data_IF_325757547626
#
_entry.id   IF_325757547626
#
_cell.length_a   1.000
_cell.length_b   1.000
_cell.length_c   1.000
_cell.angle_alpha   90.00
_cell.angle_beta   90.00
_cell.angle_gamma   90.00
#
_symmetry.space_group_name_H-M   'P 1'
#
loop_
_entity.id
_entity.type
_entity.pdbx_description
1 polymer ?
#
# COMPACT_ATOMS: atom_id res chain seq x y z
N UNK A 1 27.03 16.31 6.95
CA UNK A 1 26.24 15.14 6.16
C UNK A 1 24.71 14.50 6.44
N UNK A 2 24.10 13.98 5.85
CA UNK A 2 22.65 13.68 6.58
C UNK A 2 22.79 11.53 6.62
N UNK A 3 22.26 11.31 7.34
CA UNK A 3 22.24 9.93 7.84
C UNK A 3 20.96 9.36 7.12
N UNK A 4 21.07 8.83 6.29
CA UNK A 4 19.97 7.58 5.92
C UNK A 4 20.25 6.58 6.34
N UNK A 5 19.26 6.22 7.63
CA UNK A 5 18.98 4.87 8.22
C UNK A 5 18.85 3.97 7.72
N UNK A 6 19.60 2.97 7.22
CA UNK A 6 18.63 1.49 6.15
C UNK A 6 17.34 0.90 6.96
N UNK A 7 17.30 1.37 8.16
CA UNK A 7 16.30 0.40 8.80
C UNK A 7 14.94 0.82 8.44
N UNK A 8 15.00 2.32 7.73
CA UNK A 8 13.90 2.55 7.34
C UNK A 8 13.65 3.03 6.04
N UNK A 9 14.48 2.81 5.35
CA UNK A 9 14.64 3.39 3.69
C UNK A 9 15.13 2.33 2.95
N UNK A 10 15.40 1.26 3.62
CA UNK A 10 16.11 -0.07 2.52
C UNK A 10 15.56 -1.02 2.28
N UNK A 11 15.65 -1.96 1.37
CA UNK A 11 14.71 -2.95 1.22
C UNK A 11 16.37 -3.92 0.21
N UNK A 12 15.86 -5.21 0.44
CA UNK A 12 16.51 -6.14 -0.41
C UNK A 12 15.58 -6.41 -1.68
N UNK A 13 16.53 -5.74 -2.81
CA UNK A 13 15.27 -5.88 -3.72
C UNK A 13 16.06 -6.77 -4.59
N UNK A 14 16.79 -7.28 -4.95
CA UNK A 14 17.25 -8.63 -5.67
C UNK A 14 17.79 -9.53 -4.05
N UNK A 15 17.32 -10.91 -4.17
CA UNK A 15 17.61 -12.15 -3.38
C UNK A 15 17.67 -13.28 -4.56
N UNK A 16 18.72 -14.29 -4.25
CA UNK A 16 18.41 -15.70 -4.26
C UNK A 16 16.95 -15.96 -2.75
N UNK A 17 16.72 -17.12 -3.37
CA UNK A 17 15.76 -18.02 -2.50
C UNK A 17 15.90 -18.15 -1.17
N UNK A 18 17.56 -18.55 -0.81
CA UNK A 18 18.12 -19.25 -0.06
C UNK A 18 19.37 -18.14 1.03
N UNK A 19 19.03 -16.72 0.09
CA UNK A 19 19.73 -15.98 1.11
C UNK A 19 19.28 -15.34 2.25
N UNK A 20 20.26 -14.91 3.24
CA UNK A 20 19.83 -14.54 4.57
C UNK A 20 19.90 -13.17 5.13
N UNK A 21 19.96 -12.11 3.79
CA UNK A 21 20.27 -10.49 3.45
C UNK A 21 18.72 -10.28 4.25
N UNK A 22 18.91 -9.54 5.14
CA UNK A 22 17.68 -8.35 5.74
C UNK A 22 17.82 -7.15 6.14
N UNK A 23 17.05 -6.30 5.73
CA UNK A 23 16.69 -4.85 6.94
C UNK A 23 16.23 -5.50 7.91
N UNK A 24 17.16 -5.07 9.07
CA UNK A 24 16.61 -4.95 10.93
C UNK A 24 16.34 -3.52 11.19
N UNK A 25 16.22 -3.73 12.34
CA UNK A 25 15.91 -2.53 13.53
C UNK A 25 16.81 -1.19 13.39
N UNK A 26 18.20 -2.61 13.14
CA UNK A 26 19.58 -1.75 13.45
C UNK A 26 19.85 -1.44 11.83
N UNK A 27 19.18 -1.53 10.27
CA UNK A 27 19.94 -1.39 9.28
C UNK A 27 20.44 -2.80 8.96
N UNK A 28 21.05 -3.12 8.08
CA UNK A 28 21.40 -4.40 7.08
C UNK A 28 22.11 -5.90 7.59
N UNK A 29 22.00 -6.55 8.09
CA UNK A 29 22.61 -7.93 8.74
C UNK A 29 22.47 -8.80 7.48
N UNK A 30 23.04 -10.02 8.21
CA UNK A 30 22.96 -11.29 7.15
C UNK A 30 23.87 -11.28 5.76
N UNK A 31 24.86 -10.37 5.60
CA UNK A 31 25.34 -10.01 4.16
C UNK A 31 26.37 -11.02 3.65
N UNK A 32 25.49 -12.32 2.86
CA UNK A 32 26.20 -13.33 2.76
C UNK A 32 26.32 -13.64 1.10
N UNK A 33 25.46 -13.08 0.51
CA UNK A 33 25.54 -13.58 -1.28
C UNK A 33 25.81 -12.13 -1.92
N UNK A 34 26.38 -12.15 -2.70
CA UNK A 34 27.20 -11.35 -4.42
C UNK A 34 26.20 -10.83 -4.80
N UNK A 35 25.19 -11.42 -5.50
CA UNK A 35 24.10 -11.52 -6.17
C UNK A 35 23.06 -10.70 -5.41
N UNK A 36 23.09 -10.54 -4.63
CA UNK A 36 21.53 -9.77 -3.66
C UNK A 36 22.17 -7.75 -3.69
N UNK A 37 20.90 -7.57 -4.33
CA UNK A 37 21.40 -6.23 -4.02
C UNK A 37 20.55 -5.25 -2.96
N UNK A 38 20.95 -4.40 -2.40
CA UNK A 38 20.70 -3.77 -1.25
C UNK A 38 19.83 -2.38 -1.63
N UNK A 39 18.50 -1.75 -1.83
CA UNK A 39 18.23 -0.40 -2.37
C UNK A 39 18.21 0.41 -1.65
N UNK A 40 18.75 1.52 -0.77
CA UNK A 40 18.38 2.62 0.11
C UNK A 40 17.75 3.41 -0.75
N UNK A 41 16.57 4.33 -0.22
CA UNK A 41 16.04 5.68 -1.39
C UNK A 41 15.64 6.67 -0.29
N UNK A 42 15.71 7.73 -0.95
CA UNK A 42 16.10 9.29 -0.15
C UNK A 42 15.61 10.23 -1.63
N UNK A 43 14.47 11.27 -1.32
CA UNK A 43 14.58 12.16 -1.98
C UNK A 43 15.39 13.79 -2.07
N UNK A 44 15.44 14.15 -3.16
CA UNK A 44 16.45 15.20 -3.01
C UNK A 44 15.31 16.46 -3.51
N UNK A 45 15.77 17.49 -3.24
CA UNK A 45 15.01 18.92 -3.36
C UNK A 45 15.32 20.01 -4.70
N UNK A 46 16.50 18.89 -4.43
CA UNK A 46 17.52 20.29 -5.90
C UNK A 46 18.52 19.45 -6.73
N UNK A 47 18.95 19.93 -8.27
CA UNK A 47 20.32 19.07 -8.50
C UNK A 47 21.33 19.85 -7.63
N UNK A 48 22.67 18.88 -8.18
CA UNK A 48 23.75 19.44 -8.12
C UNK A 48 24.94 18.05 -7.15
N UNK A 49 25.65 18.52 -7.31
CA UNK A 49 26.95 16.94 -6.73
C UNK A 49 26.05 16.38 -5.53
N UNK A 50 26.38 15.17 -5.32
CA UNK A 50 26.25 14.28 -3.88
C UNK A 50 27.20 13.74 -4.33
N UNK A 51 27.47 13.43 -2.76
CA UNK A 51 28.47 13.31 -2.06
C UNK A 51 28.03 11.81 -1.09
N UNK A 52 28.82 10.67 -1.51
CA UNK A 52 28.34 9.56 -0.56
C UNK A 52 29.48 9.12 0.07
N UNK A 53 28.56 8.51 1.43
CA UNK A 53 29.18 7.74 2.40
C UNK A 53 28.79 6.42 2.76
N UNK A 54 29.16 5.54 3.43
CA UNK A 54 28.73 4.68 4.05
C UNK A 54 29.17 4.32 5.40
N UNK A 55 28.05 3.91 6.60
CA UNK A 55 28.43 3.37 7.53
C UNK A 55 28.47 1.76 7.72
N UNK A 56 29.61 1.56 7.81
CA UNK A 56 29.74 0.09 7.86
C UNK A 56 30.07 -0.62 8.97
N UNK A 57 30.35 -1.49 9.18
CA UNK A 57 31.34 -2.49 10.35
C UNK A 57 31.63 -4.14 9.39
N UNK A 58 32.68 -4.29 9.41
CA UNK A 58 32.77 -6.01 9.21
C UNK A 58 33.63 -7.26 10.61
N UNK A 59 32.37 -7.50 11.32
CA UNK A 59 32.86 -8.30 12.73
C UNK A 59 34.04 -8.82 12.41
N UNK A 60 34.25 -10.00 11.38
CA UNK A 60 35.63 -10.63 10.97
C UNK A 60 35.96 -10.21 9.71
N UNK A 61 37.46 -10.31 9.43
CA UNK A 61 38.06 -10.08 7.99
C UNK A 61 37.83 -8.86 7.52
N UNK A 62 37.72 -8.84 6.20
CA UNK A 62 37.57 -7.73 4.89
C UNK A 62 36.80 -7.72 4.11
N UNK A 63 36.23 -6.67 3.17
CA UNK A 63 35.56 -6.63 2.16
C UNK A 63 35.78 -5.53 1.39
N UNK A 64 35.22 -5.96 0.29
CA UNK A 64 34.59 -5.11 -0.92
C UNK A 64 33.61 -5.15 -1.04
N UNK A 65 32.69 -3.81 -0.89
CA UNK A 65 31.04 -3.29 -1.49
C UNK A 65 31.21 -2.77 -2.34
N UNK A 66 30.04 -2.68 -3.15
CA UNK A 66 29.94 -1.87 -4.24
C UNK A 66 28.78 -1.02 -4.33
N UNK A 67 28.81 0.44 -4.33
CA UNK A 67 27.53 1.69 -4.34
C UNK A 67 27.08 1.48 -5.48
N UNK A 68 26.07 1.83 -6.15
CA UNK A 68 25.65 2.31 -7.34
C UNK A 68 24.85 3.57 -7.26
N UNK A 69 24.82 4.92 -8.24
CA UNK A 69 23.83 5.53 -8.03
C UNK A 69 24.26 6.27 -9.66
N UNK A 70 22.75 6.31 -10.05
CA UNK A 70 22.26 6.87 -11.46
C UNK A 70 23.10 5.98 -12.12
N UNK A 71 23.39 4.96 -12.75
CA UNK A 71 24.39 4.35 -13.48
C UNK A 71 25.62 4.25 -12.97
N UNK A 72 26.49 4.97 -12.31
CA UNK A 72 27.61 5.02 -11.77
C UNK A 72 27.94 4.34 -10.84
N UNK A 73 28.80 3.59 -10.68
CA UNK A 73 29.50 2.67 -9.91
C UNK A 73 30.72 2.95 -9.02
N UNK A 74 30.94 2.62 -7.60
CA UNK A 74 32.40 2.64 -6.54
C UNK A 74 32.49 1.17 -5.82
N UNK A 75 33.53 1.10 -6.01
CA UNK A 75 34.09 0.20 -4.79
C UNK A 75 34.41 0.77 -3.81
N UNK A 76 34.40 0.23 -2.62
CA UNK A 76 35.45 0.44 -1.83
C UNK A 76 35.50 -0.62 -0.97
N UNK A 77 36.38 -0.41 -0.14
CA UNK A 77 37.19 -1.67 1.18
C UNK A 77 36.63 -1.19 2.50
N UNK A 78 35.87 -2.27 3.02
CA UNK A 78 35.57 -2.37 4.10
C UNK A 78 36.25 -2.79 5.51
N UNK A 79 36.80 -2.82 6.33
CA UNK A 79 37.54 -2.84 7.38
C UNK A 79 37.03 -2.85 8.74
N UNK A 80 37.23 -4.37 9.49
CA UNK A 80 37.56 -3.72 11.05
C UNK A 80 35.89 -4.35 11.66
N UNK A 81 35.71 -4.56 12.97
CA UNK A 81 34.42 -4.53 14.19
C UNK A 81 34.00 -3.23 14.32
N UNK A 82 34.87 -2.19 14.16
CA UNK A 82 34.15 -1.26 15.03
C UNK A 82 33.37 -0.55 13.56
N UNK A 83 32.34 0.46 14.04
CA UNK A 83 31.11 1.26 13.28
C UNK A 83 31.99 2.36 12.52
N UNK A 84 32.05 2.45 11.21
CA UNK A 84 33.14 3.48 10.24
C UNK A 84 32.51 3.76 9.31
N UNK A 85 32.55 5.44 8.84
CA UNK A 85 32.28 5.77 7.96
C UNK A 85 33.37 5.95 6.92
N UNK A 86 32.84 5.70 5.89
CA UNK A 86 33.76 4.84 4.35
C UNK A 86 33.28 6.09 3.43
N UNK A 87 34.27 6.60 2.56
CA UNK A 87 33.80 8.02 1.58
C UNK A 87 33.44 6.71 0.52
N UNK A 88 33.02 7.12 0.01
CA UNK A 88 32.03 6.12 -1.38
C UNK A 88 32.86 6.90 -2.84
N UNK A 89 32.62 8.29 -2.78
CA UNK A 89 32.30 9.00 -4.27
C UNK A 89 31.37 10.02 -4.38
N UNK A 90 31.70 10.69 -5.55
CA UNK A 90 30.45 11.54 -5.80
C UNK A 90 29.70 11.68 -7.23
N UNK A 91 28.44 12.11 -7.51
CA UNK A 91 27.65 11.72 -8.39
C UNK A 91 27.16 13.23 -8.44
N UNK A 92 26.63 13.84 -10.15
CA UNK A 92 25.87 14.61 -10.06
C UNK A 92 24.51 14.41 -10.56
N UNK A 93 23.78 14.56 -9.47
CA UNK A 93 22.03 14.60 -9.65
C UNK A 93 21.52 16.14 -10.58
N UNK A 94 20.94 15.67 -11.42
CA UNK A 94 20.50 16.64 -12.58
C UNK A 94 18.82 16.56 -12.55
N UNK A 95 18.26 15.75 -11.85
CA UNK A 95 16.91 16.19 -11.24
C UNK A 95 16.15 16.07 -10.11
N UNK A 96 15.78 17.01 -9.65
CA UNK A 96 14.58 16.93 -8.11
C UNK A 96 13.81 15.65 -8.46
N UNK A 97 13.62 14.85 -7.15
CA UNK A 97 13.16 13.48 -7.26
C UNK A 97 13.84 12.47 -6.15
N UNK A 98 13.26 11.42 -6.26
CA UNK A 98 14.20 10.03 -5.56
C UNK A 98 15.37 9.56 -6.37
N UNK A 99 16.39 9.51 -5.17
CA UNK A 99 17.26 8.51 -5.74
C UNK A 99 17.42 7.06 -4.96
N UNK A 100 18.21 6.62 -5.78
CA UNK A 100 18.14 5.06 -5.66
C UNK A 100 20.15 4.98 -5.20
N UNK A 101 20.14 4.00 -3.98
CA UNK A 101 21.55 3.47 -3.77
C UNK A 101 21.99 2.32 -3.85
N UNK A 102 22.04 1.46 -4.56
CA UNK A 102 22.15 0.28 -4.86
C UNK A 102 23.57 0.14 -4.11
N UNK A 103 23.84 -1.47 -3.11
CA UNK A 103 24.31 -1.92 -2.29
C UNK A 103 24.77 -3.27 -3.06
N UNK A 104 26.15 -3.63 -3.46
CA UNK A 104 26.04 -5.14 -3.96
C UNK A 104 27.72 -5.60 -3.09
N UNK A 105 27.58 -6.96 -2.70
CA UNK A 105 28.78 -7.86 -2.16
C UNK A 105 29.76 -7.57 -3.54
N UNK A 106 30.87 -7.68 -3.11
CA UNK A 106 32.22 -7.68 -4.46
C UNK A 106 33.02 -8.66 -4.01
N UNK A 107 33.48 -8.96 -3.07
CA UNK A 107 34.27 -10.10 -2.26
C UNK A 107 34.10 -9.90 -1.07
N UNK A 108 34.35 -10.79 -0.03
CA UNK A 108 34.57 -11.16 1.40
C UNK A 108 35.84 -11.79 1.95
N UNK A 109 36.56 -11.88 3.06
CA UNK A 109 37.42 -12.77 3.67
C UNK A 109 36.81 -13.28 4.82
N UNK A 110 35.38 -12.51 5.29
CA UNK A 110 35.13 -13.55 6.14
C UNK A 110 33.49 -13.56 5.63
N UNK A 111 32.58 -14.34 7.06
CA UNK A 111 31.07 -14.90 6.62
C UNK A 111 30.69 -13.48 5.69
N UNK A 112 30.77 -12.67 6.28
CA UNK A 112 29.80 -11.34 6.04
C UNK A 112 30.94 -10.31 5.19
N UNK A 113 29.71 -9.46 4.11
CA UNK A 113 30.28 -8.80 3.33
C UNK A 113 30.40 -7.18 4.62
N UNK A 114 29.49 -6.90 5.11
CA UNK A 114 29.55 -5.92 6.21
C UNK A 114 27.60 -5.96 6.70
N UNK A 115 28.30 -5.00 8.20
CA UNK A 115 26.94 -4.76 8.55
C UNK A 115 27.03 -3.38 8.34
N UNK A 116 25.64 -3.00 7.30
CA UNK A 116 25.52 -1.37 6.79
C UNK A 116 24.26 -0.78 7.94
N UNK A 117 24.85 0.60 8.18
CA UNK A 117 23.48 1.53 9.38
C UNK A 117 23.19 2.04 8.66
N UNK A 118 23.58 3.15 7.77
CA UNK A 118 23.57 3.96 7.17
C UNK A 118 24.29 4.11 5.63
N UNK A 119 23.45 4.96 5.18
CA UNK A 119 24.12 5.69 3.88
C UNK A 119 24.05 7.22 4.00
N UNK A 120 25.56 7.52 4.15
CA UNK A 120 25.46 9.21 4.21
C UNK A 120 25.40 10.21 3.27
N UNK A 121 24.64 11.05 2.79
CA UNK A 121 24.55 11.70 2.18
C UNK A 121 25.22 13.69 2.52
N UNK A 122 25.50 14.09 1.37
CA UNK A 122 26.45 15.67 1.54
C UNK A 122 26.55 15.80 0.16
N UNK A 123 27.24 17.13 -0.09
CA UNK A 123 27.36 17.74 -0.93
C UNK A 123 25.64 18.85 -1.66
N UNK A 124 26.41 19.75 -2.82
CA UNK A 124 25.12 20.66 -2.98
C UNK A 124 23.44 19.96 -3.06
N UNK A 125 23.55 18.63 -3.98
CA UNK A 125 22.18 18.13 -3.89
C UNK A 125 21.39 18.07 -2.56
N UNK A 126 22.39 18.03 -1.36
CA UNK A 126 21.61 18.19 -0.28
C UNK A 126 21.28 19.12 0.42
N UNK A 127 21.56 20.20 -0.20
CA UNK A 127 21.68 22.04 0.44
C UNK A 127 20.03 22.39 0.85
N UNK A 128 19.20 21.88 -0.08
CA UNK A 128 18.02 22.45 0.38
C UNK A 128 17.38 21.24 1.57
N UNK A 129 17.92 20.17 2.09
CA UNK A 129 17.50 19.62 2.61
C UNK A 129 16.78 18.02 2.06
N UNK A 130 16.44 17.23 2.46
CA UNK A 130 16.27 15.61 1.87
C UNK A 130 14.47 15.41 2.00
N UNK A 131 14.02 14.32 1.55
CA UNK A 131 12.80 13.88 2.34
C UNK A 131 13.32 12.26 2.19
N UNK A 132 12.84 11.62 3.06
CA UNK A 132 13.05 10.17 4.04
C UNK A 132 12.71 9.93 4.53
N UNK A 133 12.41 8.30 5.39
CA UNK A 133 12.07 7.84 6.75
C UNK A 133 12.91 8.48 7.75
N UNK A 134 12.70 9.41 8.76
CA UNK A 134 13.41 9.70 9.34
C UNK A 134 12.85 9.88 10.74
N UNK A 135 11.38 9.19 11.02
CA UNK A 135 11.28 8.41 12.50
C UNK A 135 11.33 7.16 12.46
N UNK A 136 12.14 7.07 13.36
CA UNK A 136 12.69 5.59 14.11
C UNK A 136 11.37 4.35 14.86
N UNK A 137 10.64 5.69 15.06
CA UNK A 137 9.59 4.74 15.81
C UNK A 137 8.66 4.22 15.00
N UNK A 138 8.49 5.06 13.36
CA UNK A 138 7.17 4.85 12.20
C UNK A 138 8.19 4.15 10.83
N UNK A 139 9.52 3.47 11.17
CA UNK A 139 10.22 2.74 10.15
C UNK A 139 9.18 1.50 9.43
N UNK A 140 8.46 0.46 10.05
CA UNK A 140 7.57 -0.40 9.77
C UNK A 140 6.86 0.48 8.89
N UNK A 141 5.58 1.71 9.23
CA UNK A 141 4.64 2.01 8.20
C UNK A 141 5.75 3.06 7.04
N UNK A 142 6.74 3.37 7.29
CA UNK A 142 7.45 4.22 6.46
C UNK A 142 7.86 3.24 5.16
N UNK A 143 8.59 2.11 5.50
CA UNK A 143 8.54 1.15 4.30
C UNK A 143 7.56 0.46 4.07
N UNK A 144 6.40 -0.04 4.43
CA UNK A 144 5.27 0.25 3.90
C UNK A 144 4.61 1.16 2.96
N UNK A 145 5.07 2.40 3.36
CA UNK A 145 4.69 3.31 2.31
C UNK A 145 3.05 4.39 2.49
N UNK A 146 3.21 4.81 1.72
CA UNK A 146 1.87 6.32 1.87
C UNK A 146 0.55 5.40 1.51
N UNK A 147 -0.10 4.88 1.78
CA UNK A 147 -1.52 4.48 1.87
C UNK A 147 -2.16 5.71 0.95
N UNK A 148 -3.22 5.29 -0.23
CA UNK A 148 -3.59 6.49 -1.26
C UNK A 148 -5.41 5.92 -0.99
N UNK A 149 -6.44 7.15 -0.83
CA UNK A 149 -7.73 7.30 -0.62
C UNK A 149 -8.30 8.12 -1.24
N UNK A 150 -9.19 7.25 -2.12
CA UNK A 150 -10.48 8.12 -2.62
C UNK A 150 -11.89 8.13 -1.86
N UNK A 151 -11.98 9.20 -1.32
CA UNK A 151 -13.29 10.05 -0.86
C UNK A 151 -14.16 10.52 -1.23
N UNK A 152 -15.62 9.48 -2.07
CA UNK A 152 -15.94 9.84 -2.51
C UNK A 152 -17.57 11.19 -2.00
N UNK A 153 -17.43 12.22 -2.86
CA UNK A 153 -18.81 13.38 -2.81
C UNK A 153 -20.49 13.09 -2.50
N UNK A 154 -20.98 12.34 -1.56
CA UNK A 154 -22.26 11.43 -1.79
C UNK A 154 -23.25 12.96 -1.88
N UNK A 155 -24.11 11.84 -3.22
CA UNK A 155 -26.02 12.49 -2.74
C UNK A 155 -26.12 12.58 -1.60
N UNK A 156 -27.24 13.24 -1.41
CA UNK A 156 -27.90 13.02 -0.11
C UNK A 156 -28.88 12.13 -0.11
N UNK A 157 -29.61 11.28 0.59
CA UNK A 157 -30.28 10.59 1.08
C UNK A 157 -29.68 8.86 2.26
N UNK A 158 -30.48 8.34 2.15
CA UNK A 158 -30.23 7.12 3.06
C UNK A 158 -29.73 5.90 1.38
N UNK A 159 -28.80 5.92 1.62
CA UNK A 159 -27.73 4.65 0.84
C UNK A 159 -27.57 3.59 1.26
N UNK A 160 -28.60 2.66 1.13
CA UNK A 160 -28.78 0.81 1.26
C UNK A 160 -27.84 0.51 0.58
N UNK A 161 -27.56 1.05 -0.73
CA UNK A 161 -26.39 -0.04 -1.53
C UNK A 161 -25.18 0.81 -2.22
N UNK A 162 -23.98 0.27 -2.27
CA UNK A 162 -22.85 1.04 -2.82
C UNK A 162 -22.38 0.06 -3.74
N UNK A 163 -22.49 0.37 -5.14
CA UNK A 163 -21.94 -0.40 -6.55
C UNK A 163 -20.42 0.53 -6.79
N UNK A 164 -19.55 -0.50 -7.09
CA UNK A 164 -18.05 -0.01 -7.67
C UNK A 164 -17.36 -1.11 -8.88
N UNK A 165 -16.73 -0.97 -9.25
CA UNK A 165 -15.88 -1.57 -10.48
C UNK A 165 -14.37 -1.38 -10.20
N UNK A 166 -13.59 -2.32 -10.14
CA UNK A 166 -12.51 -1.76 -9.52
C UNK A 166 -11.22 -2.58 -10.73
N UNK A 167 -10.35 -2.07 -11.08
CA UNK A 167 -9.29 -3.04 -11.92
C UNK A 167 -7.82 -2.65 -10.91
N UNK A 168 -7.67 -3.91 -11.42
CA UNK A 168 -5.98 -3.74 -11.28
C UNK A 168 -4.99 -3.87 -12.59
N UNK A 169 -4.37 -3.20 -13.04
CA UNK A 169 -3.61 -3.19 -13.95
C UNK A 169 -2.43 -4.35 -14.46
N UNK A 170 -1.99 -4.74 -15.80
CA UNK A 170 -1.54 -6.17 -15.07
C UNK A 170 -0.08 -5.22 -14.88
N UNK A 171 0.94 -6.30 -14.46
CA UNK A 171 1.39 -6.05 -13.40
C UNK A 171 2.16 -5.54 -12.73
N UNK A 172 0.54 -5.02 -11.84
CA UNK A 172 0.42 -4.22 -10.66
C UNK A 172 -0.10 -4.67 -9.40
N UNK A 173 -0.46 -5.91 -9.19
CA UNK A 173 -1.01 -7.06 -9.00
C UNK A 173 0.44 -7.50 -8.23
N UNK A 174 1.18 -6.70 -7.53
CA UNK A 174 2.20 -6.81 -6.12
C UNK A 174 1.72 -7.77 -4.92
N UNK A 175 2.44 -8.92 -4.55
CA UNK A 175 1.71 -8.94 -3.22
C UNK A 175 2.33 -7.84 -2.38
N UNK A 176 1.40 -7.73 -1.02
CA UNK A 176 1.10 -7.31 0.01
C UNK A 176 0.20 -6.00 -0.45
N UNK A 177 -0.24 -6.13 -1.67
CA UNK A 177 -1.39 -5.13 -1.99
C UNK A 177 -2.74 -5.52 -0.99
N UNK A 178 -3.38 -4.35 -1.16
CA UNK A 178 -4.84 -4.48 -0.49
C UNK A 178 -5.74 -3.09 -1.22
N UNK A 179 -6.59 -3.60 -2.81
CA UNK A 179 -7.36 -2.76 -3.03
C UNK A 179 -8.43 -2.50 -2.98
N UNK A 180 -9.07 -1.75 -2.06
CA UNK A 180 -10.55 -1.90 -1.44
C UNK A 180 -11.11 -1.30 -2.20
N UNK A 181 -12.23 -1.34 -2.83
CA UNK A 181 -13.23 -0.82 -3.73
C UNK A 181 -14.40 -0.29 -3.01
N UNK A 182 -15.25 -0.90 -1.94
CA UNK A 182 -16.13 -0.41 -0.96
C UNK A 182 -15.98 -0.70 0.43
N UNK A 183 -15.51 0.71 0.55
CA UNK A 183 -15.58 1.26 1.88
C UNK A 183 -16.55 1.61 2.31
N UNK A 184 -17.07 1.96 3.53
CA UNK A 184 -17.70 2.35 4.06
C UNK A 184 -17.37 3.16 6.22
N UNK A 185 -18.13 3.48 6.69
CA UNK A 185 -18.24 4.00 8.08
C UNK A 185 -17.83 2.89 8.96
N UNK A 186 -18.20 1.78 8.95
CA UNK A 186 -18.29 0.28 9.58
C UNK A 186 -17.24 -0.83 9.12
N UNK A 187 -16.73 -0.09 8.10
CA UNK A 187 -16.04 -1.86 7.63
C UNK A 187 -15.54 -1.45 5.68
N UNK A 188 -15.10 -2.41 4.96
CA UNK A 188 -14.41 -2.04 4.03
C UNK A 188 -14.27 -3.67 2.87
N UNK A 189 -14.44 -3.18 1.75
CA UNK A 189 -14.72 -4.39 0.74
C UNK A 189 -13.89 -4.26 -0.12
N UNK A 190 -12.76 -5.26 -0.43
CA UNK A 190 -12.00 -5.39 -1.57
C UNK A 190 -11.47 -6.57 -1.84
N UNK A 191 -10.36 -6.48 -2.70
CA UNK A 191 -9.15 -7.82 -3.26
C UNK A 191 -7.64 -7.49 -2.96
N UNK A 192 -6.98 -8.48 -2.37
CA UNK A 192 -5.98 -8.44 -1.86
C UNK A 192 -4.82 -9.44 -2.49
N UNK A 193 -3.72 -9.02 -2.76
CA UNK A 193 -2.66 -9.95 -3.20
C UNK A 193 -2.20 -10.58 -2.32
N UNK A 194 -2.48 -11.99 -1.75
CA UNK A 194 -1.55 -12.70 -0.39
C UNK A 194 -0.20 -12.99 -0.60
N UNK A 195 0.15 -13.61 -1.85
CA UNK A 195 1.07 -13.66 -2.55
C UNK A 195 0.91 -14.38 -3.93
N UNK A 196 2.54 -14.68 -4.39
CA UNK A 196 2.52 -15.21 -5.96
C UNK A 196 1.38 -16.35 -6.49
N UNK A 197 0.62 -16.80 -5.70
CA UNK A 197 -0.18 -17.87 -5.79
C UNK A 197 -1.71 -17.72 -4.91
N UNK A 198 -1.63 -16.92 -4.04
CA UNK A 198 -3.39 -16.62 -3.88
C UNK A 198 -3.33 -15.45 -3.25
N UNK A 199 -4.74 -14.95 -3.71
CA UNK A 199 -5.32 -14.15 -3.57
C UNK A 199 -6.77 -14.08 -2.99
N UNK A 200 -7.10 -12.94 -2.18
CA UNK A 200 -8.19 -12.91 -1.78
C UNK A 200 -8.98 -12.07 -2.18
N UNK A 201 -10.91 -11.96 -2.19
CA UNK A 201 -11.60 -11.43 -1.67
C UNK A 201 -11.86 -11.37 -0.41
N UNK A 202 -12.00 -9.34 0.38
CA UNK A 202 -12.28 -9.15 1.76
C UNK A 202 -13.01 -8.55 2.00
N UNK A 203 -13.92 -9.11 3.02
CA UNK A 203 -14.80 -8.29 3.49
C UNK A 203 -15.14 -7.93 4.97
N UNK A 204 -14.82 -7.07 5.61
CA UNK A 204 -14.91 -6.66 7.04
C UNK A 204 -15.96 -5.99 7.51
N UNK A 205 -16.38 -6.47 8.84
CA UNK A 205 -17.03 -5.11 9.69
C UNK A 205 -16.31 -4.93 10.90
N UNK A 206 -15.88 -3.59 11.51
CA UNK A 206 -15.49 -3.56 12.66
C UNK A 206 -16.62 -3.44 13.77
N UNK A 207 -16.35 -4.00 15.14
CA UNK A 207 -17.47 -3.92 16.45
C UNK A 207 -17.19 -2.44 16.27
N UNK A 208 -18.45 -2.37 17.41
CA UNK A 208 -18.63 -1.23 18.69
C UNK A 208 -16.94 -0.46 19.26
N UNK A 209 -17.60 0.31 19.73
CA UNK A 209 -16.79 0.97 20.66
C UNK A 209 -16.33 -0.67 21.71
N UNK A 210 -14.85 -0.59 22.40
CA UNK A 210 -14.91 -1.42 23.17
C UNK A 210 -15.88 -1.69 24.39
N UNK A 211 -16.35 -3.05 24.93
CA UNK A 211 -17.32 -2.98 25.87
C UNK A 211 -19.17 -3.17 25.31
N UNK A 212 -18.86 -2.53 23.96
CA UNK A 212 -20.36 -2.42 23.25
C UNK A 212 -20.80 -3.61 22.16
N UNK A 213 -20.64 -4.25 23.00
CA UNK A 213 -20.84 -6.03 21.91
C UNK A 213 -19.89 -6.22 20.60
N UNK A 214 -20.51 -7.34 19.96
CA UNK A 214 -19.08 -7.55 18.59
C UNK A 214 -20.72 -8.01 17.68
N UNK A 215 -19.71 -7.58 16.14
CA UNK A 215 -20.06 -8.04 15.11
C UNK A 215 -20.12 -9.07 15.06
N UNK A 216 -21.52 -9.67 14.72
CA UNK A 216 -21.55 -11.47 15.05
C UNK A 216 -21.88 -11.58 12.93
N UNK A 217 -21.75 -13.14 12.72
CA UNK A 217 -21.92 -13.23 11.44
C UNK A 217 -23.51 -14.31 11.66
N UNK A 218 -23.72 -13.07 10.49
CA UNK A 218 -25.57 -14.02 9.94
C UNK A 218 -25.62 -15.09 8.91
N UNK A 219 -24.43 -15.04 8.15
CA UNK A 219 -24.65 -15.99 6.79
C UNK A 219 -23.19 -15.58 6.21
N UNK A 220 -22.80 -16.86 5.28
CA UNK A 220 -21.66 -16.74 4.21
C UNK A 220 -22.01 -17.16 3.13
N UNK A 221 -21.49 -17.08 2.07
CA UNK A 221 -21.33 -17.87 0.59
C UNK A 221 -20.44 -18.77 1.27
N UNK A 222 -20.95 -19.60 -0.32
CA UNK A 222 -20.10 -20.76 -0.29
C UNK A 222 -18.56 -20.83 -0.24
N UNK A 223 -17.68 -21.50 -0.04
CA UNK A 223 -15.71 -21.63 0.20
C UNK A 223 -15.66 -19.95 1.07
N UNK A 224 -16.77 -19.08 1.46
CA UNK A 224 -16.25 -17.91 2.32
C UNK A 224 -15.59 -18.61 3.40
N UNK A 225 -14.81 -18.26 3.91
CA UNK A 225 -13.91 -18.12 5.29
C UNK A 225 -14.68 -16.88 6.28
N UNK A 226 -15.34 -17.00 7.17
CA UNK A 226 -15.53 -16.13 8.52
C UNK A 226 -14.90 -16.48 9.87
N UNK A 227 -14.43 -15.42 10.42
CA UNK A 227 -13.42 -15.48 11.58
C UNK A 227 -13.35 -13.73 11.97
N UNK A 228 -12.73 -13.57 13.09
CA UNK A 228 -12.70 -12.38 13.80
C UNK A 228 -11.33 -11.34 13.46
N UNK A 229 -11.19 -10.42 13.61
CA UNK A 229 -9.71 -9.65 13.39
C UNK A 229 -9.30 -8.79 14.94
N UNK A 230 -8.32 -8.75 14.55
CA UNK A 230 -7.33 -7.57 15.51
C UNK A 230 -6.41 -6.96 14.87
N UNK A 231 -5.72 -5.83 15.49
CA UNK A 231 -4.40 -5.36 15.74
C UNK A 231 -5.09 -3.75 15.13
N UNK A 232 -5.76 -3.27 14.07
CA UNK A 232 -6.47 -2.09 13.81
C UNK A 232 -7.44 -1.75 14.35
N UNK A 233 -7.90 -1.95 15.78
CA UNK A 233 -9.52 -2.16 15.94
C UNK A 233 -9.67 -4.14 15.92
N UNK A 234 -10.89 -4.54 16.09
CA UNK A 234 -11.37 -5.65 16.29
C UNK A 234 -12.67 -5.39 15.13
N UNK A 235 -13.22 -6.93 14.70
CA UNK A 235 -14.31 -6.99 13.97
C UNK A 235 -14.45 -8.21 13.64
N UNK A 236 -15.68 -8.24 13.23
CA UNK A 236 -15.73 -9.56 11.95
C UNK A 236 -15.05 -9.31 10.54
N UNK A 237 -14.56 -10.43 10.15
CA UNK A 237 -13.56 -10.13 8.55
C UNK A 237 -14.31 -11.73 7.99
N UNK A 238 -14.39 -12.00 6.62
CA UNK A 238 -15.04 -12.72 5.51
C UNK A 238 -13.95 -12.36 4.39
N UNK A 239 -12.87 -14.01 3.94
CA UNK A 239 -12.61 -13.25 3.06
C UNK A 239 -12.91 -15.07 1.79
N UNK A 240 -12.32 -15.01 0.50
CA UNK A 240 -13.09 -15.90 -0.56
C UNK A 240 -11.57 -15.91 -0.86
N UNK A 241 -10.63 -16.99 -0.76
CA UNK A 241 -9.51 -17.42 -1.96
C UNK A 241 -9.85 -17.24 -2.82
N UNK A 242 -9.87 -16.38 -3.93
CA UNK A 242 -10.10 -16.46 -5.62
C UNK A 242 -9.31 -16.27 -6.46
N UNK A 243 -8.64 -16.18 -7.12
CA UNK A 243 -7.47 -15.89 -7.99
C UNK A 243 -7.94 -15.28 -9.29
N UNK A 244 -8.40 -14.02 -8.42
CA UNK A 244 -8.88 -12.40 -9.46
C UNK A 244 -7.47 -12.28 -10.59
N UNK A 245 -7.65 -11.76 -11.61
CA UNK A 245 -6.97 -11.58 -12.26
C UNK A 245 -6.40 -10.17 -12.89
N UNK A 246 -5.37 -9.76 -12.67
CA UNK A 246 -5.02 -7.92 -13.30
C UNK A 246 -5.14 -8.00 -14.79
N UNK A 247 -5.58 -6.87 -15.03
CA UNK A 247 -6.52 -6.38 -16.43
C UNK A 247 -7.99 -6.59 -16.64
N UNK A 248 -8.22 -7.31 -15.34
CA UNK A 248 -9.83 -7.82 -15.39
C UNK A 248 -11.03 -6.44 -14.45
N UNK A 249 -11.84 -6.63 -15.11
CA UNK A 249 -12.64 -5.39 -13.77
C UNK A 249 -13.50 -6.69 -13.02
N UNK A 250 -13.50 -6.32 -11.60
CA UNK A 250 -14.76 -7.04 -11.03
C UNK A 250 -15.63 -5.99 -10.32
N UNK A 251 -16.80 -6.17 -9.95
CA UNK A 251 -17.85 -5.27 -9.23
C UNK A 251 -17.65 -5.79 -7.65
N UNK A 252 -18.07 -4.52 -7.30
CA UNK A 252 -18.42 -4.71 -5.87
C UNK A 252 -19.62 -3.79 -5.69
N UNK A 253 -20.59 -5.14 -5.05
CA UNK A 253 -21.79 -4.32 -4.10
C UNK A 253 -22.06 -4.63 -2.68
N UNK A 254 -22.11 -3.92 -1.66
CA UNK A 254 -22.18 -3.89 -0.91
C UNK A 254 -23.58 -2.85 -0.19
N UNK A 255 -24.18 -3.44 0.58
CA UNK A 255 -25.75 -2.83 0.96
C UNK A 255 -25.20 -2.73 2.97
N UNK A 256 -26.16 -1.69 3.61
CA UNK A 256 -26.72 -1.66 5.11
C UNK A 256 -28.13 -1.36 5.04
N UNK A 257 -28.41 -1.87 6.27
CA UNK A 257 -29.76 -1.43 6.71
C UNK A 257 -29.79 -2.15 8.01
N UNK A 258 -30.09 -0.77 8.57
CA UNK A 258 -30.77 -0.94 9.91
C UNK A 258 -32.22 -2.14 10.00
N UNK A 259 -31.80 -2.76 10.98
CA UNK A 259 -32.92 -3.71 11.69
C UNK A 259 -33.27 -3.35 13.01
N UNK A 260 -34.23 -4.22 13.68
CA UNK A 260 -34.51 -3.99 13.93
C UNK A 260 -34.12 -4.41 15.56
N UNK A 261 -34.11 -3.67 17.18
CA UNK A 261 -33.78 -3.91 18.16
C UNK A 261 -31.81 -3.13 18.11
N UNK A 262 -31.93 -1.75 17.12
CA UNK A 262 -30.24 -1.26 17.11
C UNK A 262 -29.28 -1.80 16.87
N UNK A 263 -29.92 -2.61 15.56
CA UNK A 263 -28.40 -2.97 15.19
C UNK A 263 -28.71 -2.56 13.31
N UNK A 264 -27.06 -2.76 12.82
CA UNK A 264 -27.70 -3.20 11.30
C UNK A 264 -27.14 -3.70 10.51
N UNK A 265 -27.26 -4.33 9.76
CA UNK A 265 -27.15 -5.59 8.73
C UNK A 265 -25.75 -5.07 8.01
N UNK A 266 -24.88 -5.49 7.21
CA UNK A 266 -24.26 -5.27 6.08
C UNK A 266 -23.88 -6.23 5.50
N UNK A 267 -24.20 -6.63 4.05
CA UNK A 267 -23.52 -7.60 3.49
C UNK A 267 -22.89 -7.31 1.69
N UNK A 268 -22.03 -8.10 1.76
CA UNK A 268 -21.60 -7.76 0.09
C UNK A 268 -21.65 -9.02 -0.51
N UNK A 269 -21.13 -8.93 -1.61
CA UNK A 269 -21.41 -9.50 -2.82
C UNK A 269 -20.20 -9.25 -3.71
N UNK A 270 -19.83 -10.30 -4.46
CA UNK A 270 -18.48 -9.68 -5.57
C UNK A 270 -18.97 -10.63 -6.30
N UNK A 271 -18.91 -10.19 -7.82
CA UNK A 271 -18.85 -10.25 -8.94
C UNK A 271 -17.60 -10.76 -9.82
N UNK A 272 -17.50 -12.15 -10.25
CA UNK A 272 -16.92 -13.05 -10.26
C UNK A 272 -17.07 -12.99 -11.93
N UNK A 273 -15.88 -12.04 -12.41
CA UNK A 273 -16.37 -11.75 -13.66
C UNK A 273 -15.88 -12.94 -14.72
N UNK A 274 -14.97 -14.25 -14.79
CA UNK A 274 -15.04 -15.53 -14.57
C UNK A 274 -16.07 -16.00 -14.83
N UNK A 275 -16.75 -15.96 -14.47
CA UNK A 275 -18.16 -17.02 -13.87
C UNK A 275 -19.37 -15.89 -14.50
N UNK A 276 -19.65 -14.65 -14.79
CA UNK A 276 -20.60 -13.98 -14.73
C UNK A 276 -21.41 -14.18 -13.45
N UNK A 277 -21.08 -14.17 -12.19
CA UNK A 277 -22.32 -14.65 -11.19
C UNK A 277 -21.52 -13.79 -10.24
N UNK A 278 -22.14 -12.96 -9.33
CA UNK A 278 -22.32 -12.74 -7.82
C UNK A 278 -22.16 -13.87 -7.21
N UNK A 279 -21.08 -13.69 -6.08
CA UNK A 279 -20.88 -14.50 -5.40
C UNK A 279 -21.08 -13.58 -3.55
N UNK A 280 -22.11 -14.30 -2.68
CA UNK A 280 -22.53 -13.76 -1.54
C UNK A 280 -20.42 -13.57 -0.76
N UNK A 281 -20.49 -13.00 -0.10
CA UNK A 281 -19.09 -12.99 1.05
C UNK A 281 -19.68 -12.74 1.96
N UNK A 282 -20.26 -12.39 3.28
CA UNK A 282 -20.85 -12.44 4.32
C UNK A 282 -22.31 -11.41 3.77
N UNK A 283 -23.04 -11.91 5.50
CA UNK A 283 -23.85 -10.82 5.77
C UNK A 283 -23.37 -10.67 7.28
N UNK A 284 -22.64 -9.77 8.11
CA UNK A 284 -22.95 -9.30 9.39
C UNK A 284 -23.59 -8.45 10.19
N UNK A 285 -23.92 -8.78 11.34
CA UNK A 285 -25.17 -7.60 12.45
C UNK A 285 -23.91 -7.43 13.19
N UNK A 286 -23.87 -5.72 13.11
CA UNK A 286 -23.24 -4.95 13.95
C UNK A 286 -23.93 -4.43 14.92
N UNK A 287 -24.09 -4.59 16.50
CA UNK A 287 -25.06 -3.86 17.37
C UNK A 287 -24.68 -2.53 17.44
N UNK A 288 -25.77 -1.69 18.55
CA UNK A 288 -25.22 -0.64 18.87
C UNK A 288 -25.38 0.45 17.71
N UNK A 289 -26.24 0.58 16.71
CA UNK A 289 -25.92 1.09 15.40
C UNK A 289 -27.17 1.06 14.76
N UNK A 290 -27.83 2.23 14.31
CA UNK A 290 -28.98 2.00 13.42
C UNK A 290 -28.52 2.90 12.24
N UNK A 291 -28.26 2.75 10.83
CA UNK A 291 -27.22 3.31 9.99
C UNK A 291 -27.57 2.48 8.77
N UNK A 292 -27.61 3.41 7.40
CA UNK A 292 -27.51 2.83 6.36
C UNK A 292 -25.87 3.17 6.09
N UNK A 293 -25.83 3.23 4.83
CA UNK A 293 -24.00 2.98 4.73
C UNK A 293 -23.79 4.54 4.59
N UNK A 294 -22.42 4.92 4.97
CA UNK A 294 -21.86 6.39 5.37
C UNK A 294 -20.51 5.94 4.87
N UNK A 295 -19.64 7.13 5.01
CA UNK A 295 -18.12 7.27 4.30
C UNK A 295 -17.58 6.35 3.59
N UNK A 296 -18.24 6.98 2.64
CA UNK A 296 -17.87 6.15 1.39
C UNK A 296 -16.33 6.45 0.91
N UNK A 297 -15.69 5.26 0.61
CA UNK A 297 -14.37 5.70 -0.10
C UNK A 297 -13.27 3.90 -0.68
N UNK A 298 -12.58 4.55 -1.09
CA UNK A 298 -11.95 3.39 -1.76
C UNK A 298 -10.03 3.91 -1.44
N UNK A 299 -9.48 2.31 -1.27
CA UNK A 299 -8.07 2.71 -0.61
C UNK A 299 -7.02 2.00 -1.37
N UNK A 300 -5.61 2.20 -1.39
CA UNK A 300 -4.46 1.50 -1.84
C UNK A 300 -3.53 1.47 -0.86
N UNK A 301 -3.18 -0.12 -0.90
CA UNK A 301 -2.57 -0.30 0.40
C UNK A 301 -1.03 -1.22 -0.15
N UNK A 302 -0.22 -1.31 0.75
CA UNK A 302 0.84 -1.98 0.81
C UNK A 302 0.65 -2.29 2.39
N UNK A 303 0.68 -3.75 3.14
CA UNK A 303 0.92 -4.53 3.70
C UNK A 303 1.74 -5.19 4.03
N UNK A 304 3.03 -5.26 3.71
CA UNK A 304 4.10 -5.89 3.46
C UNK A 304 5.05 -4.66 3.65
N UNK A 305 6.54 -4.66 4.84
CA UNK A 305 7.09 -3.36 5.08
C UNK A 305 8.29 -3.84 3.72
N UNK A 306 8.41 -4.96 3.72
CA UNK A 306 9.67 -5.37 2.78
C UNK A 306 9.50 -5.46 1.37
N UNK A 307 8.03 -4.67 0.63
CA UNK A 307 7.95 -4.83 -0.36
C UNK A 307 7.40 -3.06 -0.45
N UNK A 308 7.90 -2.50 -0.10
CA UNK A 308 7.61 -0.99 -0.38
C UNK A 308 8.45 -0.07 -1.48
N UNK A 309 9.72 -0.92 -2.01
CA UNK A 309 10.35 -0.36 -3.39
C UNK A 309 9.22 -1.01 -4.93
N UNK A 310 8.26 -1.45 -4.51
CA UNK A 310 7.16 -1.84 -5.81
C UNK A 310 6.78 -0.55 -5.72
N UNK A 311 6.18 -0.36 -7.33
CA UNK A 311 4.36 0.31 -6.96
C UNK A 311 3.58 -0.18 -7.44
N UNK A 312 2.48 0.06 -6.96
CA UNK A 312 1.31 -0.66 -6.94
C UNK A 312 0.04 0.51 -7.60
N UNK A 313 -0.43 0.28 -8.69
CA UNK A 313 -1.49 0.93 -8.90
C UNK A 313 -3.08 0.19 -9.12
N UNK A 314 -4.25 1.06 -9.18
CA UNK A 314 -5.45 0.46 -9.40
C UNK A 314 -6.31 1.39 -9.76
N UNK A 315 -7.70 1.19 -10.93
CA UNK A 315 -8.35 2.04 -11.04
C UNK A 315 -9.81 1.36 -10.96
N UNK A 316 -10.33 2.78 -9.94
CA UNK A 316 -11.66 2.47 -9.99
C UNK A 316 -12.83 3.07 -10.77
N UNK A 317 -14.05 2.68 -10.83
CA UNK A 317 -15.08 3.27 -11.99
C UNK A 317 -16.17 2.64 -11.49
N UNK A 318 -17.16 3.30 -11.95
CA UNK A 318 -18.62 3.02 -12.10
C UNK A 318 -19.53 3.13 -10.81
N UNK A 319 -18.95 4.38 -9.85
CA UNK A 319 -19.34 4.17 -8.23
C UNK A 319 -21.07 5.11 -8.50
N UNK A 320 -21.94 3.91 -7.81
CA UNK A 320 -23.13 4.02 -7.99
C UNK A 320 -23.64 3.47 -6.06
N UNK A 321 -24.43 4.83 -6.07
CA UNK A 321 -25.45 4.04 -4.60
C UNK A 321 -27.17 3.77 -5.18
N UNK A 322 -27.82 3.68 -4.45
CA UNK A 322 -28.70 2.93 -4.23
C UNK A 322 -29.72 3.57 -3.04
N UNK A 323 -30.38 4.04 -3.22
CA UNK A 323 -31.05 4.77 -2.26
C UNK A 323 -32.05 3.86 -1.55
N UNK A 324 -32.78 3.83 -0.48
CA UNK A 324 -33.34 3.34 0.19
C UNK A 324 -34.61 2.87 -0.67
N UNK A 325 -35.06 4.52 -0.79
CA UNK A 325 -36.56 4.44 -2.05
C UNK A 325 -36.40 4.09 -3.29
N UNK A 326 -35.09 3.47 -3.22
CA UNK A 326 -34.56 2.51 -4.93
C UNK A 326 -34.45 3.29 -6.07
N UNK A 327 -34.30 5.06 -5.79
CA UNK A 327 -33.18 5.44 -6.41
C UNK A 327 -31.75 5.37 -6.40
N UNK A 328 -30.95 4.86 -7.52
CA UNK A 328 -29.78 5.05 -8.01
C UNK A 328 -29.07 6.39 -8.31
N UNK A 329 -28.37 6.95 -7.15
CA UNK A 329 -27.43 8.33 -7.36
C UNK A 329 -26.02 8.18 -8.04
N UNK A 330 -25.37 8.31 -9.22
CA UNK A 330 -24.52 8.37 -9.56
C UNK A 330 -23.39 9.15 -8.74
N UNK A 331 -21.91 8.98 -7.79
CA UNK A 331 -21.00 9.16 -7.84
C UNK A 331 -20.18 9.66 -8.78
N UNK A 332 -19.84 10.96 -9.04
CA UNK A 332 -19.16 11.70 -10.07
C UNK A 332 -17.67 12.80 -9.16
N UNK A 333 -17.74 12.45 -8.02
CA UNK A 333 -16.76 13.73 -7.53
C UNK A 333 -16.17 12.63 -6.23
N UNK A 334 -14.74 13.16 -6.15
CA UNK A 334 -13.66 12.14 -5.21
C UNK A 334 -12.60 13.09 -5.27
N UNK A 335 -12.41 13.06 -3.75
CA UNK A 335 -11.19 13.92 -3.23
C UNK A 335 -10.21 12.65 -2.69
N UNK A 336 -9.05 13.16 -3.34
CA UNK A 336 -7.61 12.34 -3.38
C UNK A 336 -7.37 12.77 -1.62
N UNK A 337 -6.38 11.80 -0.50
CA UNK A 337 -6.00 12.04 0.54
C UNK A 337 -4.71 10.52 0.31
N UNK A 338 -3.89 10.99 1.51
CA UNK A 338 -3.03 9.94 1.93
C UNK A 338 -3.01 9.86 3.39
N UNK A 339 -2.28 8.72 3.71
CA UNK A 339 -2.37 8.19 5.54
C UNK A 339 -1.39 9.44 6.34
N UNK A 340 -1.08 9.36 6.91
CA UNK A 340 0.28 10.05 8.30
C UNK A 340 2.18 9.52 7.16
N UNK A 341 1.85 8.57 7.24
CA UNK A 341 3.22 8.45 6.40
C UNK A 341 3.18 9.96 5.00
N UNK A 342 2.03 9.80 4.25
CA UNK A 342 2.25 10.74 2.99
C UNK A 342 2.48 11.90 3.85
N UNK A 343 1.28 12.22 4.72
CA UNK A 343 1.11 14.17 5.21
C UNK A 343 2.70 14.00 6.08
N UNK A 344 3.01 13.40 7.00
CA UNK A 344 4.09 13.36 7.65
C UNK A 344 5.64 13.83 6.59
N UNK A 345 5.60 13.32 5.18
CA UNK A 345 6.64 13.28 4.64
C UNK A 345 8.00 12.31 5.05
N UNK A 346 7.65 11.08 5.59
CA UNK A 346 8.02 9.99 5.20
C UNK A 346 8.52 9.92 3.94
N UNK A 347 7.37 9.27 3.57
CA UNK A 347 7.29 9.02 2.23
C UNK A 347 6.29 10.15 0.88
N UNK A 348 7.28 10.12 -0.31
CA UNK A 348 6.44 11.22 -1.34
C UNK A 348 6.21 10.45 -2.56
N UNK A 349 6.20 9.14 -2.32
CA UNK A 349 5.67 8.19 -3.84
C UNK A 349 4.13 7.77 -3.96
N UNK A 350 3.17 8.66 -3.50
CA UNK A 350 1.92 8.76 -3.74
C UNK A 350 1.73 9.31 -4.76
N UNK A 351 0.34 9.15 -5.40
CA UNK A 351 -0.55 9.98 -6.10
C UNK A 351 -1.80 9.11 -6.74
N UNK A 352 -2.60 10.05 -7.16
CA UNK A 352 -4.31 10.03 -7.41
C UNK A 352 -5.04 11.14 -8.13
N UNK A 353 -5.92 10.19 -9.49
CA UNK A 353 -6.00 11.31 -10.60
C UNK A 353 -7.19 11.04 -11.06
N UNK A 354 -6.89 11.15 -12.46
CA UNK A 354 -7.97 10.50 -13.20
C UNK A 354 -7.39 10.26 -14.55
N UNK A 355 -8.14 8.84 -15.21
CA UNK A 355 -7.19 8.66 -16.15
C UNK A 355 -8.53 7.67 -17.18
N UNK A 356 -8.98 8.17 -18.66
CA UNK A 356 -10.18 7.47 -19.04
C UNK A 356 -11.25 7.32 -18.40
N UNK A 357 -12.05 8.30 -17.91
CA UNK A 357 -12.64 8.74 -16.59
C UNK A 357 -13.19 7.45 -16.12
N UNK A 358 -11.69 6.88 -15.66
CA UNK A 358 -11.65 6.36 -14.14
C UNK A 358 -10.83 6.70 -13.00
N UNK A 359 -10.66 7.16 -12.05
CA UNK A 359 -10.37 7.40 -10.82
C UNK A 359 -8.45 6.04 -10.84
N UNK A 360 -7.58 7.03 -10.42
CA UNK A 360 -6.32 6.34 -10.11
C UNK A 360 -6.06 6.60 -8.55
N UNK A 361 -5.48 5.62 -8.30
CA UNK A 361 -4.30 5.72 -7.20
C UNK A 361 -3.55 4.62 -7.35
N UNK A 362 -2.28 5.50 -6.85
CA UNK A 362 -0.55 4.76 -7.29
C UNK A 362 -0.14 5.02 -5.62
N UNK A 363 0.67 4.42 -5.35
CA UNK A 363 1.83 4.15 -4.09
C UNK A 363 3.07 3.40 -4.62
N UNK A 364 3.75 3.64 -3.44
CA UNK A 364 5.22 2.65 -3.70
C UNK A 364 5.93 3.46 -5.10
N UNK A 365 7.18 2.14 -4.90
CA UNK A 365 7.98 2.24 -5.75
C UNK A 365 9.07 3.39 -6.48
N UNK A 366 8.56 4.27 -5.33
CA UNK A 366 10.11 5.51 -5.38
C UNK A 366 10.21 6.29 -6.43
N UNK A 367 8.04 6.55 -6.98
CA UNK A 367 8.00 7.17 -8.06
C UNK A 367 8.25 8.68 -7.84
N UNK A 368 8.69 9.47 -8.32
CA UNK A 368 9.57 11.38 -8.47
C UNK A 368 7.92 12.13 -8.01
N UNK A 369 6.73 11.66 -8.92
CA UNK A 369 5.70 12.83 -8.92
C UNK A 369 5.21 12.63 -8.04
N UNK A 370 4.68 13.26 -6.58
CA UNK A 370 3.58 13.44 -6.34
C UNK A 370 2.61 13.97 -6.64
N UNK A 371 1.60 13.44 -6.16
CA UNK A 371 -0.25 13.84 -6.13
C UNK A 371 -0.15 14.91 -4.94
N UNK A 372 -1.71 15.80 -4.58
CA UNK A 372 -1.63 16.68 -3.98
C UNK A 372 -2.78 16.14 -3.29
N UNK A 373 -2.47 15.82 -1.95
CA UNK A 373 -3.58 15.68 -0.86
C UNK A 373 -4.77 16.86 -0.68
N UNK A 374 -6.22 16.62 -1.15
CA UNK A 374 -7.00 17.17 -1.10
C UNK A 374 -7.67 17.91 -2.72
N UNK A 375 -7.26 17.67 -3.64
CA UNK A 375 -7.26 17.49 -4.45
C UNK A 375 -8.63 17.23 -4.98
N UNK A 376 -9.80 17.53 -5.43
CA UNK A 376 -11.19 17.09 -5.83
C UNK A 376 -10.99 16.82 -7.39
N UNK A 377 -11.45 15.95 -7.94
CA UNK A 377 -11.45 15.44 -9.23
C UNK A 377 -13.07 15.31 -9.52
N UNK A 378 -13.48 15.29 -10.80
CA UNK A 378 -14.93 14.93 -11.46
C UNK A 378 -14.75 14.26 -12.33
N UNK A 379 -15.69 13.64 -12.85
CA UNK A 379 -16.03 12.61 -13.86
C UNK A 379 -16.79 13.17 -14.75
N UNK A 380 -17.64 12.86 -16.10
CA UNK A 380 -18.59 13.26 -16.87
C UNK A 380 -19.59 12.04 -16.21
N UNK A 381 -21.42 12.51 -16.06
CA UNK A 381 -22.26 11.26 -15.26
C UNK A 381 -22.30 10.40 -16.71
N UNK A 382 -22.31 9.22 -16.14
CA UNK A 382 -22.45 7.97 -17.40
C UNK A 382 -23.75 7.49 -17.40
N UNK A 383 -24.61 8.61 -16.48
CA UNK A 383 -26.31 8.37 -16.23
C UNK A 383 -27.42 6.98 -16.05
N UNK A 384 -26.24 5.88 -16.79
CA UNK A 384 -26.93 4.33 -16.89
C UNK A 384 -25.92 3.61 -15.16
N UNK A 385 -27.33 3.68 -14.31
CA UNK A 385 -26.97 2.72 -12.96
C UNK A 385 -26.59 1.46 -13.11
N UNK A 386 -25.99 0.47 -12.63
CA UNK A 386 -25.78 -1.06 -13.30
C UNK A 386 -27.38 -1.77 -13.14
N UNK A 387 -27.19 -2.80 -14.15
CA UNK A 387 -27.85 -3.76 -14.20
C UNK A 387 -27.86 -4.66 -13.26
N UNK A 388 -28.70 -5.02 -12.15
CA UNK A 388 -28.17 -5.53 -11.10
C UNK A 388 -30.14 -6.11 -10.68
N UNK A 389 -29.87 -7.84 -10.99
CA UNK A 389 -31.50 -8.26 -10.47
C UNK A 389 -31.08 -8.88 -9.10
N UNK A 390 -31.63 -8.26 -8.04
CA UNK A 390 -31.45 -8.28 -6.53
C UNK A 390 -32.45 -9.43 -6.45
N UNK A 391 -33.23 -10.15 -6.57
CA UNK A 391 -33.90 -11.19 -6.67
C UNK A 391 -32.78 -12.21 -6.66
N UNK A 392 -31.88 -12.50 -7.77
CA UNK A 392 -31.04 -13.14 -8.48
C UNK A 392 -29.82 -13.41 -7.13
N UNK A 393 -29.47 -12.72 -6.65
CA UNK A 393 -28.31 -12.64 -5.44
C UNK A 393 -28.45 -13.21 -4.67
N UNK A 394 -27.23 -14.65 -4.29
CA UNK A 394 -27.17 -15.42 -3.52
C UNK A 394 -27.34 -14.85 -1.98
#
# INVERSE_FOLDING_TARGET
PTAIALAGNAFVTEKQASATEEITEIGLKNWTNASSIISTYFRVKQTGMLHLAVKARVPSGSSKIKLSVNGTSFNVDVTGAGSKVYFVGSVNIATEGYVKVDLQGVSKTGSNFAEVTEIMIGGAAAGAGLVYANDAANYYWSRRGPSCHLNYTLPAGNAEYFYSELMVPAGQDVPGSYFMANGFGEGYFGIQVKSATERWVLFSVWDPAVGQGITSLVRKGTDVVAQRFGGEGTGGQSYLVYNWKAGTTYKFLTKAVPVGAGSTVYTSWFFATETGDWKLMATWSRPNITTYLTHFHGFLENFYDDAGYTERKALWSNQWVRLAGGEWKEITQFKFSVDATGNNKQRMDFDGGMEDQKFYLRNGGFFSNSGIPGTVFTKNATTVPPAINFNNLP
#
